data_IF_356128699293
#
_entry.id   IF_356128699293
#
_cell.length_a   1.000
_cell.length_b   1.000
_cell.length_c   1.000
_cell.angle_alpha   90.00
_cell.angle_beta   90.00
_cell.angle_gamma   90.00
#
_symmetry.space_group_name_H-M   'P 1'
#
loop_
_entity.id
_entity.type
_entity.pdbx_description
1 polymer ?
#
# COMPACT_ATOMS: atom_id res chain seq x y z
N UNK A 1 -3.85 12.09 2.29
CA UNK A 1 -2.35 11.26 1.86
C UNK A 1 -3.54 10.57 0.27
N UNK A 2 -2.60 10.74 -0.79
CA UNK A 2 -3.39 9.89 -2.04
C UNK A 2 -2.64 8.33 -1.86
N UNK A 3 -3.90 7.61 -1.97
CA UNK A 3 -3.92 6.35 -1.71
C UNK A 3 -4.09 5.34 -3.10
N UNK A 4 -3.56 4.14 -3.26
CA UNK A 4 -3.56 3.45 -4.24
C UNK A 4 -3.89 2.00 -3.97
N UNK A 5 -5.20 1.35 -3.85
CA UNK A 5 -5.57 0.12 -4.18
C UNK A 5 -4.66 -0.80 -4.75
N UNK A 6 -4.13 -1.61 -4.27
CA UNK A 6 -3.12 -2.58 -5.70
C UNK A 6 -4.94 -3.70 -6.21
N UNK A 7 -4.34 -4.09 -7.15
CA UNK A 7 -5.26 -4.90 -8.19
C UNK A 7 -6.18 -6.35 -7.41
N UNK A 8 -5.45 -6.77 -6.08
CA UNK A 8 -6.29 -7.67 -5.74
C UNK A 8 -6.71 -7.21 -4.19
N UNK A 9 -7.21 -6.25 -4.06
CA UNK A 9 -7.33 -5.30 -3.13
C UNK A 9 -9.51 -5.24 -3.41
N UNK A 10 -10.27 -5.64 -2.40
CA UNK A 10 -11.57 -5.26 -2.70
C UNK A 10 -12.01 -3.77 -3.08
N UNK A 11 -12.37 -3.06 -4.30
CA UNK A 11 -12.43 -1.82 -4.44
C UNK A 11 -13.67 -1.35 -3.59
N UNK A 12 -14.31 -1.96 -2.84
CA UNK A 12 -15.52 -1.76 -1.86
C UNK A 12 -15.14 -1.04 -0.97
N UNK A 13 -13.58 -1.02 -0.62
CA UNK A 13 -12.68 -0.26 0.61
C UNK A 13 -12.75 1.27 0.38
N UNK A 14 -12.60 1.52 -1.02
CA UNK A 14 -12.55 2.86 -1.40
C UNK A 14 -13.43 4.13 -0.80
N UNK A 15 -14.50 3.54 -0.75
CA UNK A 15 -16.18 3.89 0.05
C UNK A 15 -16.01 4.19 1.42
N UNK A 16 -15.19 2.81 2.51
CA UNK A 16 -15.01 2.96 3.79
C UNK A 16 -13.99 3.66 3.88
N UNK A 17 -13.05 4.05 3.61
CA UNK A 17 -12.08 4.84 3.47
C UNK A 17 -11.87 6.10 3.21
N UNK A 18 -13.36 7.02 3.25
CA UNK A 18 -13.73 8.09 2.98
C UNK A 18 -13.06 9.24 3.69
N UNK A 19 -12.67 10.51 2.67
CA UNK A 19 -12.00 11.62 3.06
C UNK A 19 -10.45 11.80 2.52
N UNK A 20 -9.74 10.54 2.12
CA UNK A 20 -8.96 10.46 1.31
C UNK A 20 -9.08 10.15 0.10
N UNK A 21 -7.98 10.70 -0.58
CA UNK A 21 -8.00 10.66 -2.24
C UNK A 21 -7.42 9.50 -2.55
N UNK A 22 -8.90 8.40 -2.86
CA UNK A 22 -8.27 6.81 -2.87
C UNK A 22 -8.57 6.07 -4.49
N UNK A 23 -7.43 5.58 -4.81
CA UNK A 23 -7.93 5.32 -6.52
C UNK A 23 -7.64 3.56 -6.31
N UNK A 24 -8.14 2.77 -7.58
CA UNK A 24 -7.58 1.52 -7.27
C UNK A 24 -6.87 1.36 -8.61
N UNK A 25 -5.94 0.07 -8.46
CA UNK A 25 -5.16 0.02 -10.19
C UNK A 25 -5.98 -0.35 -11.02
N UNK A 26 -7.77 -1.33 -10.47
CA UNK A 26 -8.66 -1.75 -11.26
C UNK A 26 -9.46 -0.73 -11.91
N UNK A 27 -9.22 0.33 -11.62
CA UNK A 27 -9.84 1.54 -11.98
C UNK A 27 -9.44 1.93 -13.39
N UNK A 28 -10.76 2.01 -14.62
CA UNK A 28 -10.41 2.42 -15.66
C UNK A 28 -9.91 4.18 -16.34
N UNK A 29 -9.08 4.81 -15.00
CA UNK A 29 -9.13 6.01 -15.12
C UNK A 29 -7.56 5.82 -15.14
N UNK A 30 -7.17 5.06 -13.90
CA UNK A 30 -5.94 4.41 -13.67
C UNK A 30 -4.84 3.11 -14.95
N UNK A 31 -5.62 2.59 -15.56
CA UNK A 31 -5.39 2.12 -16.54
C UNK A 31 -4.43 1.09 -16.26
N UNK A 32 -3.81 0.97 -14.76
CA UNK A 32 -2.51 -0.42 -14.35
C UNK A 32 -3.11 -1.54 -13.99
N UNK A 33 -4.46 -2.25 -14.39
CA UNK A 33 -4.38 -3.75 -14.14
C UNK A 33 -3.22 -4.46 -14.94
N UNK A 34 -2.26 -5.28 -14.18
CA UNK A 34 -1.77 -6.15 -14.61
C UNK A 34 -0.35 -5.94 -14.92
N UNK A 35 -0.20 -4.26 -14.12
CA UNK A 35 0.82 -3.63 -14.10
C UNK A 35 2.17 -4.61 -12.66
N UNK A 36 3.20 -5.03 -13.06
CA UNK A 36 4.04 -5.81 -12.06
C UNK A 36 4.46 -5.01 -11.20
N UNK A 37 4.72 -5.43 -10.07
CA UNK A 37 5.04 -4.64 -8.54
C UNK A 37 5.95 -3.56 -8.81
N UNK A 38 7.38 -3.89 -9.67
CA UNK A 38 8.27 -3.22 -9.93
C UNK A 38 7.92 -1.86 -10.86
N UNK A 39 7.35 -1.63 -11.25
CA UNK A 39 6.84 -0.65 -12.65
C UNK A 39 5.67 -0.23 -11.85
N UNK A 40 5.05 -1.31 -11.03
CA UNK A 40 3.87 -0.18 -10.12
C UNK A 40 4.47 0.83 -9.53
N UNK A 41 5.75 0.55 -8.52
CA UNK A 41 5.86 1.29 -7.72
C UNK A 41 6.54 2.57 -7.90
N UNK A 42 7.11 2.10 -9.23
CA UNK A 42 7.62 3.72 -10.16
C UNK A 42 6.64 3.96 -10.29
N UNK A 43 5.48 3.55 -11.03
CA UNK A 43 4.41 4.92 -11.71
C UNK A 43 3.83 5.08 -10.41
N UNK A 44 3.58 4.73 -9.63
CA UNK A 44 2.96 5.43 -8.09
C UNK A 44 3.56 6.45 -7.55
N UNK A 45 5.03 6.96 -7.65
CA UNK A 45 5.65 7.59 -7.05
C UNK A 45 5.60 9.13 -7.92
N UNK A 46 5.21 10.35 -7.34
CA UNK A 46 5.00 11.60 -7.42
C UNK A 46 2.97 11.45 -7.74
N UNK A 47 2.66 10.42 -7.66
CA UNK A 47 0.76 10.53 -8.37
C UNK A 47 0.52 9.90 -6.63
N UNK A 48 0.74 8.78 -6.35
CA UNK A 48 0.55 8.51 -5.13
C UNK A 48 1.40 8.28 -3.47
N UNK A 49 1.11 8.14 -2.63
CA UNK A 49 1.42 8.55 -1.07
C UNK A 49 1.43 6.77 -0.89
N UNK A 50 0.67 6.29 -0.79
CA UNK A 50 0.62 4.82 0.12
C UNK A 50 -0.27 4.00 -0.99
N UNK A 51 0.63 2.69 -0.60
CA UNK A 51 -0.13 1.60 -1.29
C UNK A 51 -0.84 0.85 -0.62
N UNK A 52 -2.08 -0.27 -0.91
CA UNK A 52 -2.38 -0.77 0.05
C UNK A 52 -2.66 -2.32 -0.54
N UNK A 53 -1.85 -3.00 -0.21
CA UNK A 53 -1.92 -4.73 -0.63
C UNK A 53 -2.18 -5.70 -0.28
N UNK A 54 -1.91 -6.77 -0.53
CA UNK A 54 -2.00 -8.10 0.30
C UNK A 54 -0.83 -8.72 -0.03
N UNK A 55 -0.10 -8.62 -0.35
CA UNK A 55 1.21 -8.69 -1.47
C UNK A 55 2.20 -9.62 0.01
N UNK A 56 2.48 -10.12 0.46
CA UNK A 56 3.11 -10.47 1.41
C UNK A 56 4.11 -10.50 1.48
N UNK A 57 4.91 -10.50 0.39
CA UNK A 57 6.26 -10.51 -0.31
C UNK A 57 7.23 -9.40 -0.79
N UNK A 58 6.13 -8.49 -0.77
CA UNK A 58 6.47 -7.46 -1.85
C UNK A 58 7.69 -6.70 -1.20
N UNK A 59 7.74 -6.46 0.10
CA UNK A 59 9.67 -6.23 0.38
C UNK A 59 10.28 -7.02 0.36
N UNK A 60 10.22 -8.45 0.13
CA UNK A 60 11.82 -9.02 0.31
C UNK A 60 11.73 -9.03 -2.15
N UNK A 61 10.60 -8.42 -2.21
CA UNK A 61 10.91 -8.74 -4.00
C UNK A 61 11.16 -7.24 -5.02
N UNK A 62 11.08 -6.56 -3.71
CA UNK A 62 11.18 -5.21 -4.56
C UNK A 62 12.56 -4.15 -3.40
N UNK A 63 13.09 -3.60 -4.56
CA UNK A 63 14.11 -2.46 -3.57
C UNK A 63 13.47 -1.03 -3.58
N UNK A 64 12.65 -1.01 -2.18
CA UNK A 64 12.37 0.42 -1.74
C UNK A 64 12.89 1.41 -1.65
N UNK A 65 14.55 1.53 -1.43
CA UNK A 65 15.72 2.39 -0.92
C UNK A 65 14.92 3.47 -2.23
N UNK A 66 15.03 4.53 -1.29
CA UNK A 66 14.68 6.02 -2.34
C UNK A 66 13.25 6.42 -2.70
N UNK A 67 12.22 5.59 -2.37
CA UNK A 67 10.90 5.78 -3.08
C UNK A 67 10.55 6.11 -2.13
N UNK A 68 9.92 7.73 -2.46
CA UNK A 68 9.06 8.15 -1.48
C UNK A 68 7.94 8.13 -1.15
N UNK A 69 7.35 6.44 -1.27
CA UNK A 69 6.03 6.09 -0.62
C UNK A 69 5.76 5.45 0.58
N UNK A 70 4.68 4.68 0.91
CA UNK A 70 4.87 4.10 1.75
C UNK A 70 3.34 3.05 1.52
N UNK A 71 3.77 1.90 2.79
CA UNK A 71 3.25 0.55 1.90
C UNK A 71 2.68 -0.14 2.98
N UNK A 72 1.01 -0.50 3.30
CA UNK A 72 0.52 -1.66 4.03
C UNK A 72 -0.01 -2.44 3.34
N UNK A 73 0.65 -3.61 3.98
CA UNK A 73 0.35 -4.89 3.84
C UNK A 73 -1.00 -5.51 4.70
N UNK A 74 -1.77 -5.73 3.71
CA UNK A 74 -3.34 -6.78 4.92
C UNK A 74 -3.21 -7.98 5.11
N UNK A 75 -3.17 -8.84 5.49
CA UNK A 75 -3.20 -10.21 6.06
C UNK A 75 -3.97 -11.36 4.69
N UNK A 76 -4.72 -10.37 3.94
CA UNK A 76 -6.18 -10.83 3.14
C UNK A 76 -6.42 -10.08 1.76
N UNK A 77 -6.73 -10.99 1.08
CA UNK A 77 -7.44 -9.99 0.19
C UNK A 77 -8.78 -10.31 0.00
N UNK A 78 -9.31 -11.31 1.07
CA UNK A 78 -11.09 -11.59 0.73
C UNK A 78 -11.58 -10.43 1.37
N UNK A 79 -12.58 -9.82 0.65
CA UNK A 79 -13.73 -8.63 0.47
C UNK A 79 -14.47 -8.78 1.79
N UNK A 80 -14.60 -10.09 2.50
CA UNK A 80 -15.52 -9.76 3.83
C UNK A 80 -14.47 -9.78 4.60
N UNK A 81 -13.03 -10.49 4.95
CA UNK A 81 -12.24 -10.10 5.80
C UNK A 81 -11.37 -8.53 5.72
N UNK A 82 -11.45 -8.22 4.68
CA UNK A 82 -10.61 -6.91 4.32
C UNK A 82 -11.58 -5.73 5.06
N UNK A 83 -13.09 -5.66 4.47
CA UNK A 83 -14.02 -5.35 4.97
C UNK A 83 -14.27 -4.99 6.06
N UNK A 84 -14.30 -6.13 7.18
CA UNK A 84 -14.41 -6.12 8.55
C UNK A 84 -12.54 -5.66 9.53
N UNK A 85 -11.71 -5.69 8.87
CA UNK A 85 -10.56 -4.93 9.16
C UNK A 85 -10.45 -3.36 8.85
N UNK A 86 -11.76 -2.85 8.40
CA UNK A 86 -11.80 -1.42 7.64
C UNK A 86 -10.83 -0.11 8.81
N UNK A 87 -12.11 -0.51 10.42
CA UNK A 87 -11.42 0.66 11.36
C UNK A 87 -10.22 0.65 11.43
N UNK A 88 -9.49 -1.07 11.45
CA UNK A 88 -7.88 -1.01 11.88
C UNK A 88 -7.25 -0.52 11.01
N UNK A 89 -7.85 -0.56 9.71
CA UNK A 89 -6.78 0.03 8.43
C UNK A 89 -7.04 1.35 9.16
N UNK A 90 -7.82 1.73 8.94
CA UNK A 90 -8.44 3.51 8.99
C UNK A 90 -6.89 3.91 10.45
N UNK A 91 -7.01 3.34 11.23
CA UNK A 91 -6.36 3.64 12.44
C UNK A 91 -4.74 3.59 11.83
N UNK A 92 -4.34 2.49 11.25
CA UNK A 92 -3.29 2.32 10.93
C UNK A 92 -2.40 3.40 9.90
N UNK A 93 -3.30 3.75 8.89
CA UNK A 93 -3.34 4.56 7.77
C UNK A 93 -3.34 6.35 8.74
N UNK A 94 -3.43 6.57 9.61
CA UNK A 94 -3.39 7.41 10.13
C UNK A 94 -2.30 7.84 11.02
N UNK A 95 -1.55 6.69 11.52
CA UNK A 95 -0.20 6.62 11.51
C UNK A 95 0.84 6.81 10.87
N UNK A 96 0.70 6.00 9.32
CA UNK A 96 1.91 5.75 8.39
C UNK A 96 2.32 6.98 7.93
N UNK A 97 3.70 6.76 7.65
CA UNK A 97 4.04 8.04 6.91
C UNK A 97 5.38 7.38 5.36
N UNK A 98 5.74 8.50 4.64
CA UNK A 98 6.28 7.98 3.52
C UNK A 98 7.39 7.36 4.53
N UNK A 99 7.82 6.49 4.00
CA UNK A 99 8.86 5.65 3.96
C UNK A 99 8.64 4.94 4.93
N UNK A 100 7.61 4.06 5.56
CA UNK A 100 6.90 3.04 6.32
C UNK A 100 6.74 2.09 5.32
N UNK A 101 6.92 0.75 5.95
CA UNK A 101 5.82 -0.29 5.71
C UNK A 101 5.87 -1.10 6.42
N UNK A 102 4.57 -1.42 6.66
CA UNK A 102 3.83 -2.02 7.23
C UNK A 102 2.94 -2.75 7.06
N UNK A 103 2.95 -4.41 8.15
CA UNK A 103 2.24 -5.13 7.60
C UNK A 103 1.54 -5.45 8.54
N UNK A 104 -0.12 -5.27 8.58
CA UNK A 104 -0.92 -5.48 9.79
C UNK A 104 -1.67 -6.79 9.39
N UNK A 105 -1.88 -7.70 10.79
CA UNK A 105 -2.05 -9.11 10.61
C UNK A 105 -3.11 -9.03 10.87
N UNK A 106 -4.05 -10.31 10.87
CA UNK A 106 -5.48 -10.69 11.36
C UNK A 106 -5.92 -10.39 12.82
N UNK A 107 -5.21 -10.58 13.57
CA UNK A 107 -5.01 -10.55 15.13
C UNK A 107 -5.07 -8.50 15.28
N UNK A 108 -4.55 -7.86 14.27
CA UNK A 108 -4.91 -6.22 14.79
C UNK A 108 -3.56 -5.77 14.77
N UNK A 109 -2.28 -6.68 15.24
CA UNK A 109 -1.07 -6.26 15.52
C UNK A 109 -0.16 -6.07 13.96
N UNK A 110 0.61 -4.68 14.49
CA UNK A 110 1.22 -4.13 12.81
C UNK A 110 3.01 -4.09 13.53
N UNK A 111 3.21 -4.85 12.69
CA UNK A 111 4.81 -5.12 12.27
C UNK A 111 4.85 -3.57 11.41
N UNK A 112 5.99 -3.05 11.68
CA UNK A 112 6.31 -1.58 11.04
C UNK A 112 7.95 -1.56 10.74
N UNK A 113 8.79 -2.13 9.32
CA UNK A 113 10.01 -1.69 9.12
C UNK A 113 9.79 -0.19 8.30
N UNK A 114 11.04 0.73 8.32
CA UNK A 114 11.25 1.53 7.40
C UNK A 114 12.32 1.52 6.47
N UNK A 115 12.21 2.02 5.31
CA UNK A 115 12.88 1.59 4.00
C UNK A 115 13.87 2.94 4.26
N UNK A 116 15.26 3.15 3.41
CA UNK A 116 16.08 4.41 3.25
C UNK A 116 15.33 5.11 2.15
N UNK A 117 15.05 6.66 2.63
CA UNK A 117 14.94 7.58 1.73
C UNK A 117 15.66 8.24 1.26
N UNK A 118 16.82 7.65 1.38
CA UNK A 118 18.56 8.42 1.33
C UNK A 118 18.74 8.73 -0.58
N UNK A 119 17.69 7.99 -1.12
CA UNK A 119 17.98 7.43 -3.12
C UNK A 119 19.34 6.85 -3.09
N UNK A 120 20.22 7.36 -2.33
CA UNK A 120 21.43 6.41 -2.77
C UNK A 120 21.49 4.97 -2.88
N UNK A 121 21.25 4.16 -3.86
CA UNK A 121 21.48 2.90 -4.20
C UNK A 121 22.68 2.45 -3.95
N UNK A 122 23.76 2.80 -4.25
CA UNK A 122 24.85 2.47 -4.15
C UNK A 122 25.34 2.30 -2.63
N UNK A 123 24.48 2.31 -1.62
CA UNK A 123 25.25 2.22 -0.53
C UNK A 123 25.54 1.09 0.26
N UNK A 124 26.63 1.10 1.15
CA UNK A 124 26.14 -0.76 1.27
C UNK A 124 25.44 -1.03 2.40
#
# INVERSE_FOLDING_TARGET
>A
MRVLLDENIPIQLKAILSGTAIKSVNDREIGWKNIKNGKLLAEMEGKFDLLITADQNLYAQQNLKGREICILVLPTNRRSDVLAMADRIIEVMAEISVGDYVVLQRSGTVIKASFDLSGDANEP
#
